data_IF_003421919288
#
_entry.id   IF_003421919288
#
_cell.length_a   1.000
_cell.length_b   1.000
_cell.length_c   1.000
_cell.angle_alpha   90.00
_cell.angle_beta   90.00
_cell.angle_gamma   90.00
#
_symmetry.space_group_name_H-M   'P 1'
#
loop_
_entity.id
_entity.type
_entity.pdbx_description
1 polymer ?
#
# COMPACT_ATOMS: atom_id res chain seq x y z
N UNK A 1 1.40 -17.62 2.59
CA UNK A 1 0.23 -16.31 2.51
C UNK A 1 1.21 -15.59 1.21
N UNK A 2 -0.15 -14.93 1.09
CA UNK A 2 -0.15 -14.29 -0.52
C UNK A 2 -0.67 -13.02 0.07
N UNK A 3 0.23 -12.21 -0.07
CA UNK A 3 -0.32 -10.48 0.29
C UNK A 3 -0.46 -9.69 -1.20
N UNK A 4 -1.39 -9.19 -0.93
CA UNK A 4 -1.88 -8.06 -2.46
C UNK A 4 -1.91 -7.11 -2.09
N UNK A 5 -1.14 -6.07 -3.28
CA UNK A 5 -0.92 -4.79 -2.93
C UNK A 5 -2.11 -4.42 -3.68
N UNK A 6 -2.96 -4.83 -4.47
CA UNK A 6 -4.10 -4.21 -5.35
C UNK A 6 -5.10 -3.37 -4.07
N UNK A 7 -5.16 -4.03 -2.84
CA UNK A 7 -6.03 -2.88 -2.31
C UNK A 7 -5.43 -2.94 -1.14
N UNK A 8 -5.75 -1.88 -0.54
CA UNK A 8 -5.30 -1.26 0.60
C UNK A 8 -5.85 -1.75 1.62
N UNK A 9 -5.29 -1.45 3.09
CA UNK A 9 -5.47 -2.45 4.15
C UNK A 9 -6.83 -1.56 4.88
N UNK A 10 -7.50 -2.12 5.19
CA UNK A 10 -8.84 -2.22 5.89
C UNK A 10 -9.10 -1.50 7.32
N UNK A 11 -9.40 -0.61 7.57
CA UNK A 11 -9.59 -0.33 8.70
C UNK A 11 -9.85 -0.85 9.60
N UNK A 12 -10.95 -1.75 9.37
CA UNK A 12 -11.60 -2.81 10.42
C UNK A 12 -10.77 -3.36 10.60
N UNK A 13 -9.70 -4.10 10.31
CA UNK A 13 -8.72 -5.40 10.32
C UNK A 13 -7.95 -4.63 11.94
N UNK A 14 -8.11 -3.08 11.74
CA UNK A 14 -6.94 -2.75 13.32
C UNK A 14 -7.86 -2.48 14.06
N UNK A 15 -7.17 -2.30 15.29
CA UNK A 15 -7.65 -1.55 16.62
C UNK A 15 -7.96 -0.20 16.71
N UNK A 16 -7.07 0.52 15.90
CA UNK A 16 -6.31 1.39 16.35
C UNK A 16 -6.58 2.02 15.29
N UNK A 17 -6.41 3.69 15.39
CA UNK A 17 -6.39 4.14 13.85
C UNK A 17 -4.85 4.48 13.42
N UNK A 18 -4.53 4.35 14.61
CA UNK A 18 -2.55 4.46 14.61
C UNK A 18 -2.09 3.29 13.51
N UNK A 19 -2.67 2.03 14.30
CA UNK A 19 -2.39 0.79 12.91
C UNK A 19 -2.65 0.81 11.95
N UNK A 20 -3.53 1.58 12.05
CA UNK A 20 -4.19 1.46 10.32
C UNK A 20 -3.44 2.40 9.65
N UNK A 21 -3.25 3.39 10.12
CA UNK A 21 -2.51 4.60 9.36
C UNK A 21 -0.97 4.26 8.88
N UNK A 22 -0.34 3.76 10.12
CA UNK A 22 0.80 2.70 9.70
C UNK A 22 1.02 1.58 8.12
N UNK A 23 -0.02 0.89 8.71
CA UNK A 23 -0.14 -0.34 7.87
C UNK A 23 -0.61 0.10 6.32
N UNK A 24 -1.19 1.42 5.72
CA UNK A 24 -1.61 1.81 5.05
C UNK A 24 -0.40 2.51 4.31
N UNK A 25 0.63 3.49 5.70
CA UNK A 25 1.81 3.93 4.56
C UNK A 25 2.35 3.18 4.18
N UNK A 26 2.68 1.83 4.70
CA UNK A 26 3.61 0.85 4.16
C UNK A 26 3.23 0.21 2.84
N UNK A 27 1.91 0.44 3.04
CA UNK A 27 1.04 -0.49 1.42
C UNK A 27 1.11 0.71 0.31
N UNK A 28 1.09 1.95 0.77
CA UNK A 28 1.38 3.01 -0.12
C UNK A 28 2.10 3.27 -0.64
N UNK A 29 3.75 3.33 -0.23
CA UNK A 29 5.33 2.41 -0.19
C UNK A 29 5.99 2.05 -1.01
N UNK A 30 5.04 0.54 -0.48
CA UNK A 30 5.69 -0.49 -1.75
C UNK A 30 4.30 -0.62 -3.03
N UNK A 31 3.38 0.03 -2.46
CA UNK A 31 2.74 0.19 -4.02
C UNK A 31 3.27 1.35 -4.88
N UNK A 32 3.83 2.15 -4.36
CA UNK A 32 4.42 3.00 -5.32
C UNK A 32 5.86 2.86 -5.84
N UNK A 33 6.41 1.73 -4.91
CA UNK A 33 7.57 1.43 -5.76
C UNK A 33 7.57 0.14 -6.55
N UNK A 34 6.53 -0.38 -6.61
CA UNK A 34 5.90 -1.40 -7.93
C UNK A 34 5.77 -1.08 -8.77
N UNK A 35 5.08 0.08 -8.85
CA UNK A 35 4.55 1.35 -10.14
C UNK A 35 5.75 1.68 -10.42
N UNK A 36 6.65 2.37 -9.27
CA UNK A 36 7.72 2.75 -10.52
C UNK A 36 9.03 1.97 -10.89
N UNK A 37 8.95 0.84 -10.56
CA UNK A 37 9.15 -0.28 -11.61
C UNK A 37 9.02 -1.17 -12.41
N UNK A 38 7.43 -1.20 -12.36
CA UNK A 38 6.59 -1.85 -13.81
C UNK A 38 6.27 -0.65 -14.47
N UNK A 39 5.78 0.90 -14.37
CA UNK A 39 5.57 1.38 -15.08
C UNK A 39 6.63 2.68 -15.11
N UNK A 40 6.92 3.24 -15.79
CA UNK A 40 7.28 4.60 -15.65
C UNK A 40 6.13 5.21 -16.38
N UNK A 41 4.91 5.06 -16.26
CA UNK A 41 4.42 5.97 -16.89
C UNK A 41 4.53 7.31 -16.43
N UNK A 42 3.82 8.03 -16.40
CA UNK A 42 3.65 9.35 -16.05
C UNK A 42 5.16 9.93 -16.70
N UNK A 43 5.86 9.67 -16.71
CA UNK A 43 6.85 10.21 -16.87
C UNK A 43 6.78 11.41 -18.36
N UNK A 44 7.00 10.75 -18.46
CA UNK A 44 7.58 11.21 -19.69
C UNK A 44 7.52 11.11 -20.31
#
# INVERSE_FOLDING_TARGET
>A
MIISYEEPPNREHFDSEEDYQKAFKEWKEIFDSILEKHGNFGGN
#
